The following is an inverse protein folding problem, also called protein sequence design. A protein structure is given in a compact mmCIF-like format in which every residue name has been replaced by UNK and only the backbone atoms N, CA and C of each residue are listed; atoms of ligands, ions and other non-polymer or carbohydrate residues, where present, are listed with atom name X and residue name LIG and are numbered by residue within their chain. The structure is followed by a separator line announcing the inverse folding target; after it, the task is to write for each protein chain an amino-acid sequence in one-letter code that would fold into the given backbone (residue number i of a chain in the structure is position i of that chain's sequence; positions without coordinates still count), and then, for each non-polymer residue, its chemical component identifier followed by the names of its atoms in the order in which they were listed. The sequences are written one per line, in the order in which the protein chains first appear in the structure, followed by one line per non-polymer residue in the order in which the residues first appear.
data_IF_162990770904
#
_entry.id   IF_162990770904
#
_cell.length_a   1.000
_cell.length_b   1.000
_cell.length_c   1.000
_cell.angle_alpha   90.00
_cell.angle_beta   90.00
_cell.angle_gamma   90.00
#
_symmetry.space_group_name_H-M   'P 1'
#
loop_
_entity.id
_entity.type
_entity.pdbx_description
1 polymer ?
#
# COMPACT_ATOMS: atom_id res chain seq x y z
N UNK A 1 -3.75 6.01 18.27
CA UNK A 1 -3.57 4.89 17.04
C UNK A 1 -2.94 5.45 15.77
N UNK A 2 -1.88 4.66 14.40
CA UNK A 2 -1.26 5.12 13.85
C UNK A 2 -2.45 5.87 12.89
N UNK A 3 -1.89 6.81 12.20
CA UNK A 3 -3.03 7.41 11.15
C UNK A 3 -3.22 6.36 10.21
N UNK A 4 -4.28 6.73 9.30
CA UNK A 4 -4.54 6.01 8.29
C UNK A 4 -3.57 5.69 7.35
N UNK A 5 -2.42 6.77 6.83
CA UNK A 5 -1.46 6.58 6.31
C UNK A 5 -0.39 5.75 6.61
N UNK A 6 0.23 5.70 7.87
CA UNK A 6 0.82 4.61 8.03
C UNK A 6 0.52 3.57 8.15
N UNK A 7 -0.81 2.92 8.64
CA UNK A 7 -1.46 1.74 8.50
C UNK A 7 -1.47 1.48 6.65
N UNK A 8 -1.96 2.11 5.95
CA UNK A 8 -1.71 1.75 5.03
C UNK A 8 -0.57 1.15 4.07
N UNK A 9 0.50 2.29 4.74
CA UNK A 9 1.70 1.78 4.07
C UNK A 9 2.14 0.18 5.12
N UNK A 10 2.04 0.27 6.41
CA UNK A 10 2.50 -1.03 7.30
C UNK A 10 1.88 -1.88 6.62
N UNK A 11 0.46 -2.37 6.05
CA UNK A 11 -0.33 -3.08 5.32
C UNK A 11 0.47 -3.86 4.34
N UNK A 12 1.04 -2.10 3.49
CA UNK A 12 1.28 -2.99 1.89
C UNK A 12 3.01 -4.01 2.29
N UNK A 13 3.55 -3.39 3.03
CA UNK A 13 4.96 -3.73 3.79
C UNK A 13 4.44 -5.50 3.87
N UNK A 14 3.93 -5.27 5.09
CA UNK A 14 3.26 -6.94 5.77
C UNK A 14 2.54 -7.99 4.94
N UNK A 15 1.80 -7.53 3.52
CA UNK A 15 1.12 -8.23 2.64
C UNK A 15 1.98 -8.79 1.87
N UNK A 16 3.71 -7.88 1.78
CA UNK A 16 4.84 -9.12 0.89
C UNK A 16 5.44 -9.23 2.25
N UNK A 17 5.40 -9.67 2.64
CA UNK A 17 6.15 -10.26 3.72
C UNK A 17 7.38 -9.91 4.67
N UNK A 18 7.11 -8.37 4.59
CA UNK A 18 7.80 -7.56 5.92
C UNK A 18 7.51 -7.96 7.31
N UNK A 19 8.58 -8.01 7.74
CA UNK A 19 8.29 -7.45 9.41
C UNK A 19 8.23 -6.08 9.66
N UNK A 20 7.47 -5.55 10.15
CA UNK A 20 6.94 -4.37 10.52
C UNK A 20 7.20 -3.74 11.63
N UNK A 21 8.11 -2.79 12.34
CA UNK A 21 7.97 -2.35 13.94
C UNK A 21 7.26 -0.61 13.38
N UNK A 22 6.43 -0.43 14.17
CA UNK A 22 5.79 1.04 14.16
C UNK A 22 6.80 1.97 15.62
N UNK A 23 7.29 2.64 15.16
CA UNK A 23 7.85 3.52 16.33
C UNK A 23 7.34 4.37 17.48
N UNK A 24 5.98 5.26 16.21
CA UNK A 24 5.20 5.90 17.30
C UNK A 24 4.16 5.08 18.36
N UNK A 25 4.45 4.88 19.18
CA UNK A 25 3.42 4.50 20.44
C UNK A 25 3.76 5.47 21.45
N UNK A 26 2.16 6.66 21.31
CA UNK A 26 2.00 7.65 22.10
C UNK A 26 2.75 8.59 22.91
N UNK A 27 3.11 9.77 22.50
CA UNK A 27 3.38 10.69 22.97
C UNK A 27 2.22 11.64 23.10
N UNK A 28 2.03 12.10 24.10
CA UNK A 28 0.37 12.82 24.17
C UNK A 28 1.22 14.49 23.53
N UNK A 29 0.59 15.20 23.19
CA UNK A 29 0.78 16.37 22.38
C UNK A 29 1.57 17.50 23.60
N UNK A 30 2.78 17.07 24.09
CA UNK A 30 3.41 17.86 24.81
C UNK A 30 4.84 17.92 24.31
N UNK A 31 5.50 18.63 23.60
CA UNK A 31 6.84 19.22 23.22
C UNK A 31 8.22 18.04 23.72
N UNK A 32 8.06 17.68 22.68
CA UNK A 32 9.48 16.77 22.61
C UNK A 32 10.07 16.73 21.41
N UNK A 33 11.16 17.22 20.85
CA UNK A 33 11.57 17.05 19.29
C UNK A 33 12.40 15.61 19.13
N UNK A 34 12.78 15.68 17.71
CA UNK A 34 13.24 14.33 17.78
C UNK A 34 13.05 12.79 17.93
N UNK A 35 12.55 12.64 16.92
CA UNK A 35 12.40 10.98 16.39
C UNK A 35 11.18 10.75 15.52
N UNK A 36 11.23 10.81 14.22
CA UNK A 36 10.96 10.77 13.09
C UNK A 36 10.26 9.99 12.03
N UNK A 37 11.12 8.97 12.20
CA UNK A 37 10.84 7.16 11.06
C UNK A 37 9.43 6.91 12.14
N UNK A 38 8.58 6.92 11.35
CA UNK A 38 7.17 6.26 11.29
C UNK A 38 7.45 4.79 11.06
N UNK A 39 8.19 3.98 10.34
CA UNK A 39 8.12 2.60 10.40
C UNK A 39 9.92 2.25 9.89
N UNK A 40 9.88 1.36 10.78
CA UNK A 40 11.06 0.02 10.72
C UNK A 40 10.35 -1.32 9.72
N UNK A 41 11.05 -1.32 8.51
CA UNK A 41 10.50 -2.75 7.54
C UNK A 41 11.74 -3.38 7.64
N UNK A 42 11.83 -4.56 7.86
CA UNK A 42 12.69 -6.03 7.60
C UNK A 42 12.38 -7.18 6.61
N UNK A 43 12.67 -7.65 5.40
CA UNK A 43 12.65 -8.50 4.86
C UNK A 43 13.36 -9.66 4.71
N UNK A 44 12.81 -10.34 5.53
CA UNK A 44 13.64 -12.02 5.76
C UNK A 44 14.31 -12.42 4.35
N UNK A 45 13.71 -12.42 3.21
CA UNK A 45 13.84 -12.69 2.04
C UNK A 45 13.77 -11.69 1.40
N UNK A 46 14.62 -10.62 1.04
CA UNK A 46 14.81 -10.33 0.27
C UNK A 46 15.28 -10.76 -1.55
N UNK A 47 14.56 -9.92 -2.52
CA UNK A 47 15.18 -10.79 -3.92
C UNK A 47 16.39 -10.18 -4.32
N UNK A 48 17.08 -10.38 -4.60
CA UNK A 48 18.61 -9.93 -4.92
C UNK A 48 19.05 -9.52 -6.35
N UNK A 49 18.33 -8.85 -6.72
CA UNK A 49 18.69 -7.81 -7.66
C UNK A 49 20.42 -7.47 -8.05
N UNK A 50 20.78 -7.74 -9.37
CA UNK A 50 22.47 -7.02 -9.56
C UNK A 50 21.95 -5.35 -10.35
N UNK A 51 20.76 -4.44 -10.02
CA UNK A 51 20.68 -3.12 -10.42
C UNK A 51 20.44 -2.46 -9.45
N UNK A 52 20.77 -1.17 -9.56
CA UNK A 52 20.83 -0.23 -7.77
C UNK A 52 19.26 0.13 -7.89
N UNK A 53 18.78 0.37 -6.72
CA UNK A 53 17.63 0.53 -6.72
C UNK A 53 17.34 1.98 -7.43
N UNK A 54 15.79 2.15 -7.79
CA UNK A 54 15.34 3.36 -8.62
C UNK A 54 15.17 4.39 -7.57
N UNK A 55 15.46 5.51 -7.46
CA UNK A 55 14.88 6.38 -6.53
C UNK A 55 13.12 6.32 -6.20
N UNK A 56 12.31 5.88 -7.21
CA UNK A 56 11.07 6.29 -7.14
C UNK A 56 10.90 4.85 -7.57
N UNK A 57 10.28 4.19 -6.07
CA UNK A 57 10.09 3.03 -6.04
C UNK A 57 8.96 2.27 -6.84
N UNK A 58 8.43 1.26 -7.53
CA UNK A 58 7.24 0.43 -8.21
C UNK A 58 7.57 -0.39 -6.88
N UNK A 59 6.17 -1.14 -7.04
CA UNK A 59 5.49 -2.09 -5.93
C UNK A 59 6.86 -3.33 -5.51
N UNK A 60 7.08 -3.89 -7.34
CA UNK A 60 8.04 -4.68 -7.60
C UNK A 60 9.66 -3.92 -6.66
N UNK A 61 9.88 -3.39 -6.90
CA UNK A 61 11.31 -3.01 -6.44
C UNK A 61 11.73 -2.87 -5.09
N UNK A 62 10.16 -3.16 -4.05
CA UNK A 62 9.95 -3.02 -2.57
C UNK A 62 10.52 -4.53 -1.99
N UNK A 63 10.37 -5.61 -2.83
CA UNK A 63 11.34 -6.51 -2.17
C UNK A 63 12.33 -7.04 -2.45
N UNK A 64 13.33 -6.09 -3.38
CA UNK A 64 14.92 -5.87 -3.34
C UNK A 64 15.09 -5.25 -1.83
N UNK A 65 14.64 -4.29 -1.15
CA UNK A 65 15.12 -4.36 0.17
C UNK A 65 15.23 -4.99 1.55
N UNK A 66 16.15 -5.61 1.76
CA UNK A 66 16.76 -5.85 3.17
C UNK A 66 16.00 -5.39 4.02
N UNK A 67 16.21 -4.34 4.54
CA UNK A 67 15.60 -3.17 5.41
C UNK A 67 15.65 -1.74 5.37
N UNK A 68 14.56 -1.23 5.76
CA UNK A 68 14.34 0.13 5.76
C UNK A 68 13.98 0.80 6.90
N UNK A 69 14.51 2.35 6.58
CA UNK A 69 13.61 3.41 7.38
C UNK A 69 12.15 4.01 6.84
N UNK A 70 10.70 4.12 6.73
CA UNK A 70 10.24 4.44 6.40
C UNK A 70 9.71 5.78 6.99
N UNK A 71 9.16 6.91 6.10
CA UNK A 71 9.07 8.01 6.78
C UNK A 71 7.20 8.29 5.72
N UNK A 72 6.02 8.53 6.48
CA UNK A 72 5.10 8.60 6.11
C UNK A 72 4.38 9.84 6.17
N UNK A 73 4.18 10.54 4.87
CA UNK A 73 3.80 11.66 4.90
C UNK A 73 2.05 11.09 4.60
N UNK A 74 1.28 12.72 4.77
CA UNK A 74 -0.12 11.98 4.92
C UNK A 74 -0.68 12.39 3.38
N UNK A 75 -1.64 11.32 3.00
CA UNK A 75 -1.72 11.03 1.96
C UNK A 75 -2.73 11.77 1.28
N UNK A 76 -3.66 13.15 2.34
CA UNK A 76 -3.87 14.03 2.07
C UNK A 76 -3.09 15.65 2.11
N UNK A 77 -2.16 15.35 1.66
CA UNK A 77 -1.10 16.45 1.61
C UNK A 77 -0.88 16.86 0.40
N UNK A 78 -0.49 17.99 -0.01
CA UNK A 78 0.05 18.79 -1.34
C UNK A 78 1.06 17.66 -2.07
N UNK A 79 0.57 17.49 -3.26
CA UNK A 79 1.80 17.23 -4.40
C UNK A 79 3.12 17.74 -3.72
N UNK A 80 4.17 16.97 -4.01
CA UNK A 80 5.63 16.92 -3.57
C UNK A 80 5.94 18.03 -4.50
N UNK A 81 6.12 19.57 -3.99
CA UNK A 81 7.23 20.10 -4.90
C UNK A 81 8.42 21.06 -4.01
N UNK A 82 9.45 21.21 -4.97
CA UNK A 82 10.70 22.07 -4.22
C UNK A 82 10.95 22.68 -3.30
N UNK A 83 9.11 23.48 -2.94
CA UNK A 83 9.21 24.71 -2.13
C UNK A 83 8.76 24.07 -0.92
N UNK A 84 7.69 22.62 -0.81
CA UNK A 84 7.22 22.04 0.01
C UNK A 84 8.26 21.47 0.80
N UNK A 85 9.75 20.67 0.24
CA UNK A 85 10.56 19.84 0.63
C UNK A 85 11.60 20.81 1.46
N UNK A 86 11.64 22.37 1.17
CA UNK A 86 12.17 23.36 1.47
C UNK A 86 11.70 23.72 2.97
N UNK A 87 10.82 23.51 3.17
CA UNK A 87 9.99 23.37 4.52
C UNK A 87 10.07 22.38 5.75
N UNK A 88 10.82 21.04 5.33
CA UNK A 88 10.60 19.80 5.57
C UNK A 88 12.32 19.95 6.34
N UNK A 89 12.83 20.91 7.17
CA UNK A 89 13.75 21.08 7.92
C UNK A 89 14.10 19.68 8.96
N UNK A 90 12.50 18.85 9.43
CA UNK A 90 12.44 17.92 10.10
C UNK A 90 13.04 16.26 9.10
N UNK A 91 13.37 16.32 7.80
CA UNK A 91 13.63 15.25 7.15
C UNK A 91 15.21 14.85 7.36
N UNK A 92 16.15 15.78 7.77
CA UNK A 92 17.35 15.29 8.22
C UNK A 92 17.24 14.68 10.00
N UNK A 93 16.78 15.40 10.43
CA UNK A 93 15.90 14.96 11.86
C UNK A 93 15.31 13.55 12.16
N UNK A 94 14.94 13.53 11.06
CA UNK A 94 14.15 12.02 11.10
C UNK A 94 14.89 10.69 10.55
N UNK A 95 16.09 10.90 10.23
CA UNK A 95 17.11 9.63 10.24
C UNK A 95 18.04 9.16 10.87
N UNK A 96 17.42 8.61 11.93
CA UNK A 96 18.32 7.88 12.77
C UNK A 96 18.83 6.40 13.18
N UNK A 97 19.46 6.28 12.38
CA UNK A 97 21.11 5.17 12.45
C UNK A 97 21.00 4.87 13.27
N UNK A 98 21.44 5.41 14.52
CA UNK A 98 21.74 4.52 15.77
C UNK A 98 20.47 3.86 16.76
N UNK A 99 18.94 4.20 16.69
CA UNK A 99 18.07 3.54 16.67
C UNK A 99 18.14 2.07 16.10
N UNK A 100 18.20 2.78 14.50
CA UNK A 100 17.95 1.37 13.73
C UNK A 100 19.58 -0.02 14.11
N UNK A 101 20.78 0.68 14.36
CA UNK A 101 21.80 -0.04 14.97
C UNK A 101 21.42 -0.73 16.02
N UNK A 102 20.79 -0.15 17.34
CA UNK A 102 20.37 -1.05 18.62
C UNK A 102 19.40 -1.77 18.46
N UNK A 103 18.02 -1.73 18.14
CA UNK A 103 17.04 -2.30 16.97
C UNK A 103 17.16 -3.73 16.25
N UNK A 104 18.23 -3.16 15.37
CA UNK A 104 18.96 -4.62 14.71
C UNK A 104 19.90 -5.43 15.16
N UNK A 105 21.05 -5.19 16.43
CA UNK A 105 21.21 -5.87 17.41
C UNK A 105 20.69 -6.87 17.81
N UNK A 106 19.02 -6.19 18.75
CA UNK A 106 18.38 -6.76 19.34
C UNK A 106 17.58 -8.02 18.03
N UNK A 107 17.66 -7.85 16.86
CA UNK A 107 16.82 -8.77 16.32
C UNK A 107 17.95 -9.94 15.66
N UNK A 108 19.51 -9.70 15.87
CA UNK A 108 20.10 -10.74 15.42
C UNK A 108 20.08 -11.21 13.84
N UNK A 109 19.34 -9.76 12.97
CA UNK A 109 19.24 -9.62 11.43
C UNK A 109 20.20 -9.14 10.95
N UNK A 110 20.64 -10.27 9.64
CA UNK A 110 22.05 -9.92 8.89
C UNK A 110 22.25 -8.29 8.30
N UNK A 111 23.42 -8.07 8.33
CA UNK A 111 24.44 -6.96 8.38
C UNK A 111 23.89 -6.22 6.59
N UNK A 112 23.02 -5.83 6.34
CA UNK A 112 22.57 -5.00 4.86
C UNK A 112 22.49 -4.01 5.24
N UNK A 113 22.75 -2.65 4.01
CA UNK A 113 22.52 -1.31 4.11
C UNK A 113 20.88 -1.17 4.37
N UNK A 114 20.99 0.49 5.31
CA UNK A 114 19.51 0.41 5.68
C UNK A 114 19.22 1.42 4.08
N UNK A 115 17.76 1.00 3.69
CA UNK A 115 17.44 2.24 2.44
C UNK A 115 16.26 2.75 3.48
N UNK A 116 16.49 4.45 3.06
CA UNK A 116 15.51 5.27 3.36
C UNK A 116 14.40 5.36 2.15
N UNK A 117 13.37 5.07 2.95
CA UNK A 117 12.10 5.74 2.12
C UNK A 117 11.08 6.31 2.33
N UNK A 118 11.22 7.31 1.58
CA UNK A 118 10.03 8.32 1.89
C UNK A 118 8.53 7.93 1.07
N UNK A 119 7.27 7.88 1.78
CA UNK A 119 6.17 7.57 1.61
C UNK A 119 5.60 9.37 1.20
N UNK A 120 5.01 9.20 -0.28
CA UNK A 120 4.19 10.60 -0.41
C UNK A 120 3.11 10.55 -1.19
N UNK A 121 2.12 11.38 -1.23
CA UNK A 121 0.93 11.74 -2.06
C UNK A 121 0.99 11.68 -3.27
N UNK A 122 2.03 12.18 -3.86
CA UNK A 122 1.89 12.14 -5.46
C UNK A 122 3.10 13.20 -5.48
N UNK A 123 3.74 12.50 -6.38
CA UNK A 123 4.69 13.23 -7.67
C UNK A 123 4.39 14.44 -8.52
N UNK A 124 5.69 15.57 -8.84
CA UNK A 124 5.05 16.51 -10.14
C UNK A 124 5.16 15.46 -11.76
N UNK A 125 4.05 15.85 -12.25
CA UNK A 125 3.60 14.76 -13.42
C UNK A 125 4.95 15.50 -14.40
N UNK A 126 5.11 17.47 -14.86
CA UNK A 126 6.34 17.32 -15.44
C UNK A 126 7.81 16.83 -15.31
N UNK A 127 8.45 16.55 -16.13
CA UNK A 127 9.76 15.62 -15.78
C UNK A 127 10.71 17.03 -15.44
N UNK A 128 10.55 18.19 -15.66
CA UNK A 128 11.25 19.06 -14.72
C UNK A 128 11.25 19.45 -13.77
N UNK A 129 9.93 19.43 -12.93
CA UNK A 129 9.74 19.72 -11.37
C UNK A 129 9.95 18.23 -10.73
N UNK A 130 9.50 16.86 -11.24
CA UNK A 130 9.79 16.29 -10.82
C UNK A 130 11.69 15.61 -10.84
N UNK A 131 12.41 15.66 -11.43
CA UNK A 131 14.04 16.15 -11.74
C UNK A 131 14.78 17.10 -10.38
N UNK A 132 13.70 18.23 -10.47
CA UNK A 132 13.85 18.77 -9.32
C UNK A 132 13.83 18.66 -8.13
N UNK A 133 12.48 17.98 -7.44
CA UNK A 133 12.56 17.27 -6.47
C UNK A 133 13.06 16.06 -5.59
N UNK A 134 13.50 15.43 -6.94
CA UNK A 134 14.36 14.12 -6.84
C UNK A 134 16.03 14.50 -6.09
N UNK A 135 16.64 15.51 -7.07
CA UNK A 135 17.70 15.87 -6.76
C UNK A 135 17.89 16.71 -5.02
N UNK A 136 16.70 17.44 -4.49
CA UNK A 136 16.26 17.56 -3.34
C UNK A 136 16.02 16.69 -2.18
N UNK A 137 15.40 15.35 -2.82
CA UNK A 137 15.06 14.44 -1.91
C UNK A 137 16.83 13.61 -1.63
N UNK A 138 17.42 13.56 -3.09
CA UNK A 138 18.98 12.96 -2.94
C UNK A 138 20.03 13.23 -1.26
N UNK A 139 19.59 15.06 -1.95
CA UNK A 139 20.56 15.59 -0.88
C UNK A 139 20.05 15.96 0.67
N UNK A 140 18.93 15.23 0.44
CA UNK A 140 18.80 14.90 2.08
C UNK A 140 18.50 13.43 2.26
N UNK A 141 19.45 12.92 2.04
CA UNK A 141 19.78 11.54 2.29
C UNK A 141 18.54 10.63 1.91
N UNK A 142 17.54 10.83 1.00
CA UNK A 142 16.19 9.74 0.70
C UNK A 142 17.22 8.95 -0.30
N UNK A 143 16.93 7.92 0.12
CA UNK A 143 17.21 6.57 -1.08
C UNK A 143 16.27 6.32 -2.11
N UNK A 144 14.94 6.28 -1.72
CA UNK A 144 13.86 5.75 -2.33
C UNK A 144 12.74 6.49 -2.02
N UNK A 145 11.76 6.73 -2.66
CA UNK A 145 10.62 7.44 -2.75
C UNK A 145 9.28 6.08 -3.13
N UNK A 146 8.34 6.27 -2.16
CA UNK A 146 7.15 5.70 -2.70
C UNK A 146 5.96 6.00 -2.41
N UNK A 147 4.86 6.18 -3.28
CA UNK A 147 3.61 6.77 -3.62
C UNK A 147 2.39 6.63 -2.82
N UNK A 148 1.39 6.71 -2.28
CA UNK A 148 0.39 6.06 -2.15
C UNK A 148 -0.63 5.74 -3.22
N UNK A 149 -0.29 6.34 -4.50
CA UNK A 149 -0.69 5.33 -5.56
C UNK A 149 -0.10 3.89 -6.00
N UNK A 150 0.94 4.11 -5.68
CA UNK A 150 1.58 2.80 -5.79
C UNK A 150 1.38 1.49 -4.82
N UNK A 151 0.97 2.26 -3.78
CA UNK A 151 0.62 1.46 -2.02
C UNK A 151 -0.68 1.04 -2.63
N UNK A 152 -1.30 1.50 -2.63
CA UNK A 152 -3.20 1.08 -2.95
C UNK A 152 -3.17 0.49 -4.27
N UNK A 153 -2.85 0.72 -5.06
CA UNK A 153 -3.03 -0.13 -6.66
C UNK A 153 -1.99 -1.22 -6.54
N UNK A 154 -1.20 -1.47 -5.98
CA UNK A 154 -0.62 -3.09 -5.48
C UNK A 154 -1.61 -3.37 -4.27
N UNK A 155 -1.57 -2.82 -3.15
CA UNK A 155 -3.22 -3.24 -2.20
C UNK A 155 -4.23 -3.93 -3.10
N UNK A 156 -4.95 -3.24 -3.91
CA UNK A 156 -6.25 -3.45 -4.96
C UNK A 156 -5.69 -4.85 -5.82
N UNK A 157 -4.17 -4.87 -6.49
CA UNK A 157 -4.33 -6.13 -7.25
C UNK A 157 -4.37 -7.30 -6.75
N UNK A 158 -3.46 -7.16 -5.27
CA UNK A 158 -3.06 -8.31 -4.81
C UNK A 158 -4.12 -9.01 -3.80
N UNK A 159 -5.03 -8.20 -2.90
CA UNK A 159 -6.70 -8.26 -2.17
C UNK A 159 -7.23 -9.50 -2.72
N UNK A 160 -7.55 -10.52 -2.54
CA UNK A 160 -8.50 -11.62 -3.06
C UNK A 160 -10.24 -11.30 -2.11
N UNK A 161 -10.77 -11.29 -3.31
CA UNK A 161 -12.30 -11.51 -2.64
C UNK A 161 -12.69 -12.69 -1.59
N UNK A 162 -12.12 -13.62 -1.34
CA UNK A 162 -12.21 -15.00 -1.25
C UNK A 162 -11.80 -15.47 -0.04
N UNK A 163 -10.55 -14.73 0.04
CA UNK A 163 -9.28 -14.83 1.16
C UNK A 163 -10.39 -14.15 2.86
N UNK A 164 -9.38 -14.65 3.56
CA UNK A 164 -9.95 -14.53 5.31
C UNK A 164 -8.35 -13.36 6.06
N UNK A 165 -8.98 -12.33 5.84
CA UNK A 165 -8.18 -11.11 6.09
C UNK A 165 -8.70 -10.71 7.78
N UNK A 166 -9.10 -11.30 8.73
CA UNK A 166 -9.73 -10.95 9.72
C UNK A 166 -8.92 -10.05 10.88
N UNK A 167 -7.73 -9.30 10.48
CA UNK A 167 -7.34 -8.97 11.93
C UNK A 167 -6.67 -7.03 10.69
N UNK A 168 -6.85 -7.15 9.86
CA UNK A 168 -6.39 -5.93 8.88
C UNK A 168 -7.59 -5.32 8.28
N UNK A 169 -7.99 -4.07 9.25
CA UNK A 169 -8.89 -3.31 8.71
C UNK A 169 -9.40 -2.77 7.43
N UNK A 170 -8.20 -2.18 7.15
CA UNK A 170 -7.63 -1.99 5.69
C UNK A 170 -8.15 -2.64 4.38
N UNK A 171 -7.48 -3.65 4.44
CA UNK A 171 -7.64 -4.90 3.62
C UNK A 171 -9.05 -5.41 3.77
N UNK A 172 -9.48 -5.85 4.45
CA UNK A 172 -11.43 -6.31 4.55
C UNK A 172 -11.99 -4.96 4.09
N UNK A 173 -11.71 -3.39 3.58
CA UNK A 173 -12.18 -2.37 3.55
C UNK A 173 -11.91 -2.51 1.75
N UNK A 174 -10.86 -2.83 1.23
CA UNK A 174 -10.31 -2.78 0.41
C UNK A 174 -11.31 -4.24 -0.55
N UNK A 175 -11.26 -5.17 0.61
CA UNK A 175 -12.10 -6.60 -0.27
C UNK A 175 -13.67 -6.38 -0.12
N UNK A 176 -14.06 -5.80 0.79
CA UNK A 176 -15.55 -5.55 0.48
C UNK A 176 -15.71 -4.36 -0.40
N UNK A 177 -14.72 -3.53 -1.14
CA UNK A 177 -15.42 -2.69 -2.38
C UNK A 177 -14.85 -3.22 -3.48
N UNK A 178 -14.10 -4.31 -3.31
CA UNK A 178 -14.08 -5.18 -4.67
C UNK A 178 -15.38 -6.05 -4.88
N UNK A 179 -15.32 -6.93 -4.08
CA UNK A 179 -17.03 -7.69 -3.78
C UNK A 179 -18.02 -7.12 -4.20
N UNK A 180 -18.30 -5.48 -4.25
CA UNK A 180 -19.43 -4.94 -4.50
C UNK A 180 -19.20 -4.39 -6.08
N UNK A 181 -17.89 -4.13 -6.58
CA UNK A 181 -17.34 -4.16 -7.79
C UNK A 181 -17.13 -2.81 -7.96
N UNK A 182 -16.77 -1.79 -6.66
CA UNK A 182 -16.29 -0.22 -6.58
C UNK A 182 -14.82 -0.39 -7.04
N UNK A 183 -14.09 -1.20 -7.04
CA UNK A 183 -13.07 -1.47 -7.09
C UNK A 183 -12.17 -2.62 -8.32
N UNK A 184 -11.75 -2.01 -9.90
CA UNK A 184 -11.93 -3.00 -10.33
C UNK A 184 -10.13 -3.53 -10.78
N UNK A 185 -10.01 -4.72 -10.75
CA UNK A 185 -8.29 -5.25 -11.24
C UNK A 185 -8.25 -4.58 -12.74
N UNK A 186 -8.82 -4.19 -13.56
CA UNK A 186 -8.36 -4.11 -15.11
C UNK A 186 -9.31 -2.95 -15.40
N UNK A 187 -9.25 -1.58 -15.11
CA UNK A 187 -10.25 -0.66 -15.41
C UNK A 187 -10.03 0.13 -17.04
N UNK A 188 -8.42 -0.93 -17.50
CA UNK A 188 -8.74 -1.04 -18.91
C UNK A 188 -9.52 -1.90 -19.84
N UNK A 189 -10.16 -2.85 -19.43
CA UNK A 189 -9.92 -3.75 -20.20
C UNK A 189 -12.12 -3.38 -20.62
N UNK A 190 -12.64 -2.60 -19.53
CA UNK A 190 -13.67 -2.48 -20.10
C UNK A 190 -14.18 -1.61 -21.00
N UNK A 191 -13.69 -0.85 -21.71
CA UNK A 191 -13.42 -0.26 -23.10
C UNK A 191 -13.39 -1.62 -24.15
N UNK A 192 -13.00 -2.82 -24.16
CA UNK A 192 -13.11 -3.29 -25.02
C UNK A 192 -13.74 -5.03 -24.78
N UNK A 193 -14.49 -4.85 -23.67
CA UNK A 193 -15.56 -6.04 -23.46
C UNK A 193 -16.76 -5.60 -23.89
N UNK A 194 -17.18 -6.43 -24.96
CA UNK A 194 -18.52 -6.77 -25.71
C UNK A 194 -19.40 -6.79 -24.61
N UNK A 195 -20.65 -6.14 -24.07
CA UNK A 195 -21.65 -6.25 -22.95
C UNK A 195 -21.81 -7.74 -23.45
N UNK A 196 -21.99 -8.84 -22.26
CA UNK A 196 -22.74 -10.31 -22.66
C UNK A 196 -23.87 -9.73 -23.15
N UNK A 197 -24.42 -10.44 -23.98
CA UNK A 197 -25.96 -9.71 -24.66
C UNK A 197 -26.48 -10.93 -23.38
N UNK A 198 -27.49 -10.25 -22.95
CA UNK A 198 -27.97 -10.97 -21.42
C UNK A 198 -29.37 -12.26 -22.46
N UNK A 199 -28.88 -13.22 -22.11
CA UNK A 199 -29.77 -14.29 -22.55
C UNK A 199 -31.26 -14.45 -22.16
N UNK A 200 -32.34 -14.38 -22.87
CA UNK A 200 -33.51 -15.05 -22.69
C UNK A 200 -33.83 -15.64 -22.17
N UNK A 201 -33.76 -16.06 -20.60
CA UNK A 201 -34.06 -17.19 -20.11
C UNK A 201 -35.33 -17.57 -20.62
N UNK A 202 -35.52 -18.48 -21.37
CA UNK A 202 -37.02 -18.85 -21.53
C UNK A 202 -37.02 -20.36 -20.68
N UNK A 203 -38.12 -20.18 -20.20
CA UNK A 203 -38.86 -21.69 -19.80
C UNK A 203 -38.62 -21.88 -18.09
N UNK A 204 -39.71 -20.78 -17.73
CA UNK A 204 -40.40 -21.66 -16.40
C UNK A 204 -41.28 -22.85 -16.77
N UNK A 205 -41.16 -23.91 -16.63
CA UNK A 205 -41.34 -25.29 -17.41
C UNK A 205 -42.27 -25.68 -16.06
N UNK A 206 -43.29 -25.60 -16.39
CA UNK A 206 -44.74 -25.96 -15.07
C UNK A 206 -44.29 -27.21 -14.18
N UNK A 207 -44.20 -27.20 -13.06
CA UNK A 207 -44.08 -28.59 -12.36
C UNK A 207 -45.28 -28.85 -11.78
N UNK A 208 -46.19 -29.52 -12.23
CA UNK A 208 -47.16 -30.73 -11.57
C UNK A 208 -48.36 -30.28 -10.64
N UNK A 209 -49.10 -29.81 -11.17
CA UNK A 209 -50.55 -29.94 -10.34
C UNK A 209 -51.61 -30.92 -10.72
N UNK A 210 -51.99 -31.86 -10.33
CA UNK A 210 -52.24 -33.07 -10.45
C UNK A 210 -53.77 -32.33 -11.01
N UNK A 211 -54.61 -33.30 -12.18
CA UNK A 211 -56.06 -32.25 -12.25
C UNK A 211 -57.37 -33.09 -11.52
N UNK A 212 -58.23 -32.07 -10.64
CA UNK A 212 -59.20 -32.45 -9.86
C UNK A 212 -59.92 -33.74 -10.25
N UNK A 213 -60.10 -34.60 -9.61
CA UNK A 213 -61.11 -35.92 -10.25
C UNK A 213 -62.51 -35.53 -10.38
N UNK A 214 -62.78 -36.55 -11.99
CA UNK A 214 -63.77 -36.11 -12.23
C UNK A 214 -64.60 -36.96 -11.67
N UNK A 215 -65.72 -36.58 -10.64
CA UNK A 215 -66.95 -37.66 -9.98
C UNK A 215 -67.66 -38.22 -10.74
N UNK A 216 -67.50 -39.11 -11.45
CA UNK A 216 -68.27 -40.17 -12.15
C UNK A 216 -69.25 -41.22 -11.05
N UNK A 217 -70.16 -40.54 -10.56
CA UNK A 217 -71.19 -41.49 -10.14
C UNK A 217 -72.55 -41.10 -10.96
N UNK A 218 -72.87 -42.09 -11.19
CA UNK A 218 -74.65 -42.53 -11.47
C UNK A 218 -75.70 -41.43 -11.94
#
# INVERSE_FOLDING_TARGET
MASISETLVREFFEFRGFLVRQLRKYVGRERGEERQVDLLVYNPHPELGADPLPLELKASDVNRIAQGEVVVKGWHSETMSPSLLAGLDDLDKALGLEVFRSVSQGLNVAHGPVTRILVVPDLPTSAAARAGVFDALKKRGVDCVLTFRTVLSDLISHIECNRNYQRADVIQVIRILKVYGYLKEDAQLEFFQKRPRRGRSQAVERIGMPPPDDKGES
#
